data_IF_423835017619
#
_entry.id   IF_423835017619
#
_cell.length_a   1.000
_cell.length_b   1.000
_cell.length_c   1.000
_cell.angle_alpha   90.00
_cell.angle_beta   90.00
_cell.angle_gamma   90.00
#
_symmetry.space_group_name_H-M   'P 1'
#
loop_
_entity.id
_entity.type
_entity.pdbx_description
1 polymer ?
#
# COMPACT_ATOMS: atom_id res chain seq x y z
N UNK A 1 -20.62 5.63 1.95
CA UNK A 1 -20.05 5.62 3.57
C UNK A 1 -20.17 7.03 4.03
N UNK A 2 -20.12 7.31 5.20
CA UNK A 2 -19.36 8.48 5.73
C UNK A 2 -17.94 8.71 5.59
N UNK A 3 -17.73 9.60 4.77
CA UNK A 3 -16.51 9.98 4.55
C UNK A 3 -15.09 9.93 5.86
N UNK A 4 -14.10 9.84 5.64
CA UNK A 4 -12.85 9.92 6.59
C UNK A 4 -12.04 10.96 6.09
N UNK A 5 -11.83 11.68 6.88
CA UNK A 5 -10.50 12.64 6.79
C UNK A 5 -8.92 11.79 6.71
N UNK A 6 -8.20 11.84 5.53
CA UNK A 6 -6.88 11.58 6.02
C UNK A 6 -6.48 12.83 6.15
N UNK A 7 -5.63 13.27 7.84
CA UNK A 7 -5.42 14.59 8.27
C UNK A 7 -3.81 14.22 8.04
N UNK A 8 -3.27 13.16 7.78
CA UNK A 8 -1.73 13.11 7.52
C UNK A 8 -1.57 12.02 7.02
N UNK A 9 -0.55 11.87 6.56
CA UNK A 9 0.28 10.77 5.96
C UNK A 9 2.03 10.56 5.70
N UNK A 10 2.55 10.02 5.34
CA UNK A 10 3.92 9.26 4.52
C UNK A 10 4.23 8.16 4.15
N UNK A 11 5.03 8.60 3.47
CA UNK A 11 5.49 7.38 2.30
C UNK A 11 7.33 7.02 2.16
N UNK A 12 7.66 5.68 2.04
CA UNK A 12 8.88 5.54 2.46
C UNK A 12 9.63 4.12 1.85
N UNK A 13 9.57 4.50 0.48
CA UNK A 13 10.05 3.36 -0.38
C UNK A 13 11.77 3.08 -1.11
N UNK A 14 11.91 2.53 -2.20
CA UNK A 14 12.68 2.69 -3.02
C UNK A 14 12.69 3.88 -3.84
N UNK A 15 12.27 5.02 -3.93
CA UNK A 15 12.10 5.72 -4.71
C UNK A 15 11.98 6.97 -4.02
N UNK A 16 11.94 7.02 -2.61
CA UNK A 16 12.00 8.13 -1.65
C UNK A 16 11.91 7.99 -0.03
N UNK A 17 12.18 8.69 0.81
CA UNK A 17 11.81 8.63 1.96
C UNK A 17 11.28 10.10 2.45
N UNK A 18 9.76 9.98 2.86
CA UNK A 18 8.87 10.85 3.32
C UNK A 18 8.62 11.35 1.75
N UNK A 19 7.50 12.10 1.51
CA UNK A 19 6.73 13.16 0.65
C UNK A 19 7.33 13.62 -0.18
N UNK A 20 8.20 14.38 0.00
CA UNK A 20 8.86 15.33 -1.41
C UNK A 20 9.58 14.63 -2.04
N UNK A 21 10.37 13.92 -1.32
CA UNK A 21 11.11 12.70 -2.40
C UNK A 21 10.72 11.57 -2.90
N UNK A 22 9.61 11.41 -2.96
CA UNK A 22 8.34 10.26 -3.51
C UNK A 22 7.65 11.33 -4.48
N UNK A 23 7.73 12.17 -4.02
CA UNK A 23 6.89 12.86 -5.17
C UNK A 23 7.47 13.70 -6.44
N UNK A 24 8.96 13.93 -6.26
CA UNK A 24 9.97 14.59 -7.08
C UNK A 24 10.02 13.02 -7.99
N UNK A 25 10.52 11.92 -7.41
CA UNK A 25 10.32 10.42 -8.42
C UNK A 25 9.14 10.39 -9.46
N UNK A 26 7.82 10.58 -8.49
CA UNK A 26 6.77 10.42 -9.10
C UNK A 26 6.73 11.28 -10.46
N UNK A 27 7.12 12.89 -10.14
CA UNK A 27 6.80 13.28 -11.33
C UNK A 27 7.84 13.47 -12.22
N UNK A 28 9.45 13.03 -11.72
CA UNK A 28 10.50 12.80 -12.76
C UNK A 28 10.13 11.06 -13.89
N UNK A 29 8.96 10.67 -12.95
CA UNK A 29 8.83 9.18 -13.95
C UNK A 29 10.11 8.76 -13.59
N UNK A 30 10.74 8.73 -12.74
CA UNK A 30 11.82 8.19 -11.95
C UNK A 30 11.64 6.60 -11.50
N UNK A 31 12.50 6.03 -11.63
CA UNK A 31 12.78 4.52 -10.82
C UNK A 31 13.31 4.00 -10.02
N UNK A 32 13.04 3.43 -8.87
CA UNK A 32 14.22 2.95 -7.77
C UNK A 32 14.21 1.21 -7.32
N UNK A 33 13.99 0.73 -8.72
CA UNK A 33 14.75 -0.67 -9.03
C UNK A 33 16.17 -0.50 -9.44
N UNK A 34 17.00 -1.65 -8.81
CA UNK A 34 18.31 -2.57 -8.99
C UNK A 34 18.21 -3.73 -9.23
N UNK A 35 19.14 -4.27 -9.38
CA UNK A 35 19.14 -5.80 -9.66
C UNK A 35 19.68 -6.33 -8.71
N UNK A 36 18.93 -7.55 -8.39
CA UNK A 36 19.10 -8.02 -7.01
C UNK A 36 20.36 -8.38 -6.43
N UNK A 37 20.88 -7.82 -5.14
CA UNK A 37 22.00 -7.92 -4.28
C UNK A 37 21.92 -8.26 -3.10
N UNK A 38 20.47 -8.74 -2.58
CA UNK A 38 19.67 -8.64 -1.54
C UNK A 38 20.23 -9.84 -0.81
N UNK A 39 20.82 -9.38 0.53
CA UNK A 39 21.57 -11.07 1.41
C UNK A 39 22.32 -11.72 0.29
N UNK A 40 22.02 -13.42 0.66
CA UNK A 40 22.66 -14.14 -0.69
C UNK A 40 21.86 -14.72 -1.73
N UNK A 41 20.69 -13.61 -1.89
CA UNK A 41 20.02 -14.19 -3.16
C UNK A 41 21.04 -14.11 -4.62
N UNK A 42 20.97 -15.23 -5.14
CA UNK A 42 21.36 -15.98 -6.07
C UNK A 42 20.07 -15.76 -7.46
N UNK A 43 19.64 -14.88 -7.79
CA UNK A 43 18.50 -14.57 -8.51
C UNK A 43 18.53 -13.68 -9.56
N UNK A 44 18.35 -13.69 -10.37
CA UNK A 44 18.04 -12.81 -11.80
C UNK A 44 17.45 -12.26 -12.37
N UNK A 45 16.99 -10.99 -11.17
CA UNK A 45 15.81 -10.46 -11.15
C UNK A 45 15.84 -8.77 -10.54
N UNK A 46 14.98 -8.18 -10.52
CA UNK A 46 15.45 -7.17 -9.84
C UNK A 46 14.28 -6.20 -8.79
N UNK A 47 14.76 -5.68 -7.94
CA UNK A 47 14.35 -5.48 -6.42
C UNK A 47 14.22 -3.74 -5.98
N UNK A 48 13.31 -3.47 -5.54
CA UNK A 48 13.20 -2.11 -4.95
C UNK A 48 13.68 -1.99 -3.09
N UNK A 49 15.09 -1.95 -2.92
CA UNK A 49 15.56 -1.80 -1.62
C UNK A 49 15.49 -0.38 -1.11
N UNK A 50 15.05 -0.22 0.03
CA UNK A 50 14.62 0.82 0.96
C UNK A 50 16.46 1.24 1.47
N UNK A 51 17.04 2.48 1.51
CA UNK A 51 18.23 2.46 1.66
C UNK A 51 18.43 2.97 3.10
N UNK A 52 19.30 2.57 4.07
CA UNK A 52 19.83 3.12 5.21
C UNK A 52 18.50 2.02 6.20
N UNK A 53 17.64 0.95 5.94
CA UNK A 53 17.10 0.51 6.68
C UNK A 53 17.74 -0.57 7.66
N UNK A 54 18.35 -1.18 7.59
CA UNK A 54 20.08 -2.01 7.95
C UNK A 54 20.73 -1.04 8.94
N UNK A 55 20.55 0.51 8.92
CA UNK A 55 21.56 1.56 9.37
C UNK A 55 20.87 1.75 11.02
N UNK A 56 20.10 1.84 10.59
CA UNK A 56 18.86 2.32 12.27
C UNK A 56 18.10 1.40 12.89
N UNK A 57 18.75 0.83 14.06
CA UNK A 57 18.12 -0.17 14.91
C UNK A 57 16.29 0.54 15.45
N UNK A 58 16.05 -0.31 15.78
CA UNK A 58 14.74 0.42 16.60
C UNK A 58 14.69 1.04 17.66
N UNK A 59 13.96 1.87 17.98
CA UNK A 59 14.48 2.28 19.23
C UNK A 59 14.47 1.93 20.12
N UNK A 60 15.52 2.03 21.50
CA UNK A 60 16.01 0.99 22.12
C UNK A 60 15.24 0.51 23.26
N UNK A 61 13.66 1.02 23.68
CA UNK A 61 12.91 0.95 24.37
C UNK A 61 11.81 -0.16 23.98
N UNK A 62 12.55 -0.27 22.45
CA UNK A 62 11.09 -0.86 21.34
C UNK A 62 12.05 -2.32 20.94
N UNK A 63 13.56 -2.37 21.85
CA UNK A 63 14.77 -3.50 20.93
C UNK A 63 13.68 -5.07 20.72
N UNK A 64 12.76 -5.31 21.67
CA UNK A 64 12.34 -6.76 21.42
C UNK A 64 11.67 -6.84 19.83
N UNK A 65 11.73 -5.69 19.45
CA UNK A 65 10.77 -5.85 18.01
C UNK A 65 11.93 -5.59 17.02
N UNK A 66 13.09 -5.78 17.35
CA UNK A 66 14.42 -5.74 16.34
C UNK A 66 14.08 -6.36 15.06
N UNK A 67 13.52 -6.05 14.05
CA UNK A 67 13.92 -6.58 13.05
C UNK A 67 13.55 -5.72 11.60
N UNK A 68 14.15 -5.75 10.18
CA UNK A 68 14.27 -5.01 9.07
C UNK A 68 12.40 -4.73 8.74
N UNK A 69 11.77 -5.16 9.45
CA UNK A 69 10.45 -4.77 9.00
C UNK A 69 10.33 -3.79 9.80
N UNK A 70 10.33 -3.74 11.15
CA UNK A 70 10.06 -2.79 11.70
C UNK A 70 11.09 -1.67 11.80
N UNK A 71 12.44 -1.98 11.35
CA UNK A 71 13.15 -0.63 11.31
C UNK A 71 12.41 0.28 10.61
N UNK A 72 12.33 -0.59 9.23
CA UNK A 72 11.45 0.08 8.04
C UNK A 72 10.11 1.01 8.40
N UNK A 73 9.37 0.09 9.40
CA UNK A 73 8.38 0.76 9.28
C UNK A 73 8.78 2.24 10.53
N UNK A 74 9.37 2.03 11.79
CA UNK A 74 10.36 3.37 12.26
C UNK A 74 10.57 4.22 10.83
N UNK A 75 11.32 4.19 10.32
CA UNK A 75 11.90 4.72 9.14
C UNK A 75 10.94 5.48 8.15
N UNK A 76 9.85 5.05 8.18
CA UNK A 76 8.36 5.83 7.72
C UNK A 76 7.84 6.49 8.44
N UNK A 77 7.45 6.04 9.76
CA UNK A 77 6.61 7.05 10.88
C UNK A 77 7.54 8.11 11.14
N UNK A 78 8.69 8.22 10.96
CA UNK A 78 9.55 9.37 11.49
C UNK A 78 9.72 10.71 10.35
N UNK A 79 8.79 9.97 9.32
CA UNK A 79 9.02 11.53 8.04
C UNK A 79 7.62 12.03 8.37
N UNK A 80 7.98 13.27 7.18
CA UNK A 80 7.06 13.94 7.36
C UNK A 80 6.29 15.20 8.65
N UNK A 81 6.30 14.95 9.48
CA UNK A 81 5.63 15.28 10.92
C UNK A 81 5.12 13.79 11.25
N UNK A 82 4.89 13.40 10.97
CA UNK A 82 3.92 11.96 10.67
C UNK A 82 3.75 11.58 12.43
N UNK A 83 4.76 11.53 13.56
CA UNK A 83 4.98 11.32 14.91
C UNK A 83 4.24 12.45 15.64
N UNK A 84 4.39 13.57 15.29
CA UNK A 84 3.97 14.67 16.00
C UNK A 84 1.92 14.33 15.32
N UNK A 85 1.58 14.14 14.51
CA UNK A 85 0.28 14.62 14.05
C UNK A 85 -0.18 13.51 14.83
N UNK A 86 0.13 12.44 15.06
CA UNK A 86 -0.67 11.11 15.52
C UNK A 86 -0.46 12.00 16.95
N UNK A 87 0.65 12.31 17.67
CA UNK A 87 0.99 12.99 19.23
C UNK A 87 -0.33 13.83 19.51
N UNK A 88 -0.65 14.56 18.45
CA UNK A 88 -1.42 15.66 18.58
C UNK A 88 -3.14 14.85 18.78
N UNK A 89 -3.11 13.56 17.88
CA UNK A 89 -4.47 13.02 17.67
C UNK A 89 -4.58 12.07 19.07
N UNK A 90 -3.35 12.14 19.60
CA UNK A 90 -3.41 11.19 20.96
C UNK A 90 -4.04 12.36 22.00
N UNK A 91 -3.61 13.57 22.09
CA UNK A 91 -3.83 15.04 22.85
C UNK A 91 -5.09 15.01 22.65
N UNK A 92 -5.60 15.06 21.32
CA UNK A 92 -6.95 15.36 21.27
C UNK A 92 -8.18 14.22 22.05
N UNK A 93 -8.04 13.10 21.41
CA UNK A 93 -8.81 11.71 21.53
C UNK A 93 -8.80 11.06 22.91
N UNK A 94 -7.37 10.86 23.56
CA UNK A 94 -6.54 9.99 24.07
C UNK A 94 -6.50 8.87 23.56
N UNK A 95 -5.23 8.36 24.23
CA UNK A 95 -4.40 6.66 23.83
C UNK A 95 -5.35 5.66 23.32
N UNK A 96 -6.44 5.79 24.25
CA UNK A 96 -7.77 4.75 23.74
C UNK A 96 -8.53 5.07 22.63
N UNK A 97 -8.38 6.11 22.19
CA UNK A 97 -9.56 6.39 21.29
C UNK A 97 -9.05 6.21 19.89
N UNK A 98 -7.38 5.91 20.08
CA UNK A 98 -7.02 5.99 18.76
C UNK A 98 -6.30 4.79 18.51
N UNK A 99 -7.03 3.92 16.94
CA UNK A 99 -6.42 2.42 16.60
C UNK A 99 -4.89 2.24 15.51
N UNK A 100 -4.60 1.30 15.71
CA UNK A 100 -3.93 0.43 14.99
C UNK A 100 -3.94 0.03 13.82
N UNK A 101 -4.07 -0.08 12.40
CA UNK A 101 -4.49 -1.13 11.39
C UNK A 101 -2.92 -1.28 10.47
N UNK A 102 -2.11 -2.30 10.20
CA UNK A 102 -1.08 -2.21 9.48
C UNK A 102 -1.23 -3.67 8.58
N UNK A 103 -1.21 -3.16 7.43
CA UNK A 103 -1.35 -4.30 5.95
C UNK A 103 0.29 -5.10 6.30
N UNK A 104 0.40 -5.98 5.94
CA UNK A 104 1.62 -7.01 5.76
C UNK A 104 1.83 -8.59 5.24
N UNK A 105 2.44 -9.22 4.60
CA UNK A 105 2.74 -10.35 4.08
C UNK A 105 3.85 -10.95 4.91
N UNK A 106 5.07 -10.48 4.83
CA UNK A 106 6.49 -10.47 5.41
C UNK A 106 6.35 -10.07 6.86
N UNK A 107 6.16 -9.37 8.03
CA UNK A 107 6.49 -8.90 9.00
C UNK A 107 7.47 -9.13 9.10
N UNK A 108 8.43 -9.54 10.30
CA UNK A 108 9.61 -10.12 10.42
C UNK A 108 10.06 -11.75 9.66
N UNK A 109 9.87 -11.85 8.85
CA UNK A 109 10.19 -13.28 8.36
C UNK A 109 12.21 -13.51 8.04
N UNK A 110 12.50 -12.07 7.72
CA UNK A 110 13.86 -12.33 7.66
C UNK A 110 14.70 -12.55 9.25
N UNK A 111 14.19 -12.82 9.56
CA UNK A 111 14.85 -12.76 11.11
C UNK A 111 14.66 -14.20 11.68
N UNK A 112 13.41 -14.51 11.23
CA UNK A 112 13.10 -16.34 10.69
C UNK A 112 14.16 -17.16 10.12
N UNK A 113 14.06 -16.59 8.62
CA UNK A 113 15.42 -17.27 7.79
C UNK A 113 17.07 -17.60 8.58
N UNK A 114 17.18 -15.89 9.25
CA UNK A 114 18.49 -15.91 10.04
C UNK A 114 18.43 -16.53 10.87
N UNK A 115 17.70 -17.29 11.94
CA UNK A 115 17.80 -18.03 13.07
C UNK A 115 17.61 -19.40 12.79
N UNK A 116 16.83 -19.81 11.58
CA UNK A 116 17.19 -21.18 10.84
C UNK A 116 18.62 -21.59 10.43
N UNK A 117 19.08 -20.70 10.01
CA UNK A 117 20.39 -20.45 9.36
C UNK A 117 21.27 -20.79 10.70
N UNK A 118 21.59 -20.01 11.71
CA UNK A 118 21.69 -20.56 12.74
C UNK A 118 21.55 -21.44 13.75
N UNK A 119 20.73 -22.57 13.66
CA UNK A 119 20.03 -23.31 14.38
C UNK A 119 21.22 -24.41 14.97
N UNK A 120 20.71 -24.88 15.88
CA UNK A 120 21.67 -26.13 16.72
C UNK A 120 21.62 -27.15 15.63
N UNK A 121 23.25 -27.68 15.08
CA UNK A 121 22.99 -28.76 14.15
C UNK A 121 22.60 -30.18 14.98
N UNK A 122 22.66 -29.92 15.86
CA UNK A 122 22.43 -31.47 16.63
C UNK A 122 20.91 -31.36 17.13
N UNK A 123 20.35 -30.22 17.54
CA UNK A 123 19.24 -30.77 18.12
C UNK A 123 18.48 -29.90 17.54
N UNK A 124 18.48 -29.03 16.62
CA UNK A 124 17.49 -28.32 15.53
C UNK A 124 16.63 -26.90 16.40
N UNK A 125 17.33 -26.91 17.69
CA UNK A 125 16.72 -25.75 18.40
C UNK A 125 17.09 -24.45 17.91
N UNK A 126 16.66 -23.88 17.61
CA UNK A 126 16.26 -22.31 16.95
C UNK A 126 17.15 -21.19 18.31
N UNK A 127 18.04 -20.27 18.19
CA UNK A 127 18.90 -19.54 18.98
C UNK A 127 18.19 -18.42 19.97
N UNK A 128 18.46 -18.59 21.21
CA UNK A 128 17.68 -18.25 22.45
C UNK A 128 17.37 -16.45 22.12
N UNK A 129 18.42 -15.99 21.57
CA UNK A 129 17.76 -14.47 20.84
C UNK A 129 16.65 -14.25 20.15
N UNK A 130 16.35 -15.53 19.51
CA UNK A 130 14.44 -14.98 18.27
C UNK A 130 13.39 -14.97 18.94
N UNK A 131 13.04 -13.84 18.72
CA UNK A 131 11.91 -13.56 19.13
C UNK A 131 10.67 -13.68 17.80
N UNK A 132 9.87 -14.79 18.03
CA UNK A 132 9.15 -15.22 17.38
C UNK A 132 7.93 -13.88 17.51
N UNK A 133 7.44 -13.67 18.80
CA UNK A 133 5.97 -12.69 18.73
C UNK A 133 6.38 -11.59 18.29
N UNK A 134 7.52 -11.14 18.72
CA UNK A 134 7.86 -9.55 18.27
C UNK A 134 8.47 -9.48 17.13
N UNK A 135 8.95 -10.39 16.10
CA UNK A 135 9.36 -10.01 14.66
C UNK A 135 8.24 -10.75 13.97
N UNK A 136 8.40 -12.35 13.72
CA UNK A 136 7.81 -13.07 12.40
C UNK A 136 6.27 -12.65 12.52
N UNK A 137 5.74 -12.95 13.93
CA UNK A 137 4.16 -12.97 14.05
C UNK A 137 3.48 -11.71 12.98
N UNK A 138 2.31 -12.21 12.38
CA UNK A 138 1.72 -10.95 11.53
C UNK A 138 1.59 -10.15 12.29
N UNK A 139 1.26 -9.90 13.70
CA UNK A 139 0.32 -9.03 14.22
C UNK A 139 1.91 -8.28 14.83
N UNK A 140 3.01 -8.91 14.87
CA UNK A 140 4.33 -7.45 14.99
C UNK A 140 4.50 -6.27 15.10
N UNK A 141 3.93 -5.76 13.49
CA UNK A 141 4.42 -4.61 12.70
C UNK A 141 2.79 -3.91 13.64
N UNK A 142 1.54 -4.16 13.89
CA UNK A 142 0.92 -3.65 14.35
C UNK A 142 0.97 -3.58 15.67
N UNK A 143 1.64 -4.05 16.40
CA UNK A 143 2.05 -4.15 18.00
C UNK A 143 3.40 -3.25 18.31
N UNK A 144 4.05 -3.16 16.88
CA UNK A 144 5.43 -2.12 17.16
C UNK A 144 4.41 -0.66 17.07
N UNK A 145 4.02 -0.50 16.02
CA UNK A 145 3.37 1.18 15.74
C UNK A 145 2.65 1.28 16.90
N UNK A 146 1.53 0.44 17.39
CA UNK A 146 1.18 0.69 18.96
C UNK A 146 2.17 0.72 19.92
N UNK A 147 3.03 0.41 19.81
CA UNK A 147 4.00 0.70 21.36
C UNK A 147 4.72 1.76 20.87
N UNK A 148 4.88 2.26 20.01
CA UNK A 148 5.73 3.33 19.19
C UNK A 148 5.51 4.60 19.74
N UNK A 149 4.00 4.68 19.60
CA UNK A 149 3.51 5.43 19.84
C UNK A 149 2.59 5.53 21.58
N UNK A 150 2.68 4.83 21.97
CA UNK A 150 1.80 4.25 23.40
C UNK A 150 0.78 4.42 23.12
N UNK A 151 0.04 3.72 22.17
CA UNK A 151 -1.11 3.73 21.63
C UNK A 151 -2.22 2.85 22.56
N UNK A 152 -3.53 2.96 23.09
CA UNK A 152 -3.63 1.67 24.00
C UNK A 152 -5.70 1.57 23.21
N UNK A 153 -5.73 1.91 21.79
CA UNK A 153 -6.65 1.70 21.27
C UNK A 153 -6.37 0.44 20.60
N UNK A 154 -7.27 -0.04 19.68
CA UNK A 154 -7.53 -1.43 19.34
C UNK A 154 -6.12 -1.64 18.14
N UNK A 155 -5.64 -3.33 18.06
CA UNK A 155 -4.43 -3.00 17.36
C UNK A 155 -4.57 -4.28 16.49
N UNK A 156 -4.73 -3.72 14.61
CA UNK A 156 -5.09 -5.28 14.28
C UNK A 156 -4.05 -5.47 13.09
N UNK A 157 -3.48 -6.86 12.68
CA UNK A 157 -2.74 -6.64 11.74
C UNK A 157 -3.56 -7.25 10.96
N UNK A 158 -3.89 -6.88 9.28
CA UNK A 158 -4.20 -7.70 8.06
C UNK A 158 -3.35 -8.24 7.15
N UNK A 159 -3.50 -9.49 6.99
CA UNK A 159 -2.64 -10.06 6.16
C UNK A 159 -3.53 -10.72 5.29
N UNK A 160 -3.68 -10.68 3.64
CA UNK A 160 -4.67 -10.37 2.91
C UNK A 160 -3.96 -10.52 1.59
N UNK A 161 -2.54 -11.35 1.74
CA UNK A 161 -1.73 -11.06 0.48
C UNK A 161 -1.53 -9.07 0.23
N UNK A 162 -1.57 -9.37 -1.56
CA UNK A 162 -1.25 -7.77 -1.77
C UNK A 162 -2.39 -6.62 -1.32
N UNK A 163 -3.77 -7.46 -1.22
CA UNK A 163 -4.61 -6.27 -0.78
C UNK A 163 -4.50 -5.61 0.52
N UNK A 164 -3.71 -6.52 1.47
CA UNK A 164 -3.47 -6.19 3.10
C UNK A 164 -3.69 -4.38 3.28
N UNK A 165 -2.40 -3.83 2.72
CA UNK A 165 -2.15 -2.35 3.17
C UNK A 165 -3.67 -1.49 2.55
N UNK A 166 -4.53 -1.80 1.49
CA UNK A 166 -5.51 -1.19 1.60
C UNK A 166 -6.56 -1.80 2.10
N UNK A 167 -7.05 -2.91 2.28
CA UNK A 167 -8.25 -3.48 3.79
C UNK A 167 -7.89 -2.77 5.24
N UNK A 168 -6.79 -2.06 5.50
CA UNK A 168 -6.67 -1.76 6.66
C UNK A 168 -7.48 -0.29 7.03
N UNK A 169 -7.09 0.32 5.75
CA UNK A 169 -8.63 1.82 5.67
C UNK A 169 -10.07 1.24 6.34
N UNK A 170 -10.43 0.43 5.71
CA UNK A 170 -11.74 -0.51 5.25
C UNK A 170 -12.02 -0.90 6.91
N UNK A 171 -10.84 -1.86 7.57
CA UNK A 171 -11.02 -2.06 9.25
C UNK A 171 -10.80 -0.62 10.24
N UNK A 172 -10.36 0.61 10.00
CA UNK A 172 -10.11 1.69 10.70
C UNK A 172 -11.54 2.22 10.62
N UNK A 173 -11.84 1.86 9.24
CA UNK A 173 -13.41 3.10 9.24
C UNK A 173 -14.73 2.30 9.63
N UNK A 174 -14.85 0.90 9.95
CA UNK A 174 -15.83 -0.16 10.76
C UNK A 174 -15.38 0.70 11.87
N UNK A 175 -14.48 0.32 12.60
CA UNK A 175 -14.33 0.98 13.97
C UNK A 175 -14.23 2.20 14.61
N UNK A 176 -14.19 3.30 13.59
CA UNK A 176 -14.93 4.65 13.84
C UNK A 176 -16.38 4.62 13.41
N UNK A 177 -16.63 4.23 12.67
CA UNK A 177 -18.40 4.01 12.24
C UNK A 177 -18.93 3.86 13.53
N UNK A 178 -18.56 2.36 14.42
CA UNK A 178 -19.04 1.93 15.58
C UNK A 178 -18.94 2.54 16.38
N UNK A 179 -18.34 3.79 17.05
CA UNK A 179 -17.53 4.71 18.31
C UNK A 179 -16.86 4.09 18.65
N UNK A 180 -16.08 3.05 18.24
CA UNK A 180 -15.17 2.55 19.36
C UNK A 180 -13.40 3.51 19.27
N UNK A 181 -13.45 4.20 18.48
CA UNK A 181 -12.48 4.57 18.20
C UNK A 181 -12.61 5.98 17.26
N UNK A 182 -12.03 6.90 17.62
CA UNK A 182 -12.20 8.49 16.87
C UNK A 182 -11.25 8.96 15.55
N UNK A 183 -10.33 8.24 16.11
CA UNK A 183 -8.82 8.26 15.16
C UNK A 183 -7.96 6.59 14.77
N UNK A 184 -7.47 6.27 13.30
CA UNK A 184 -6.89 5.52 13.42
C UNK A 184 -5.35 5.69 12.74
N UNK A 185 -4.45 4.80 13.21
CA UNK A 185 -3.24 4.89 12.28
C UNK A 185 -3.22 3.66 11.19
N UNK A 186 -3.05 4.15 9.91
CA UNK A 186 -3.76 3.16 9.42
C UNK A 186 -2.08 2.64 8.38
N UNK A 187 -1.75 1.85 8.07
CA UNK A 187 -1.00 1.80 7.02
C UNK A 187 -0.41 0.39 6.56
N UNK A 188 0.73 0.07 5.59
CA UNK A 188 1.34 -1.20 5.27
C UNK A 188 2.90 -1.06 5.58
N UNK A 189 3.64 -2.07 6.13
CA UNK A 189 5.06 -2.28 5.74
C UNK A 189 5.40 -3.48 5.98
N UNK A 190 6.21 -3.68 4.32
CA UNK A 190 6.91 -5.52 3.94
C UNK A 190 8.14 -5.10 3.87
N UNK A 191 8.94 -5.50 4.39
CA UNK A 191 10.46 -5.68 4.03
C UNK A 191 10.81 -6.51 3.26
N UNK A 192 12.11 -6.75 2.23
CA UNK A 192 12.47 -7.60 1.67
C UNK A 192 12.94 -8.76 2.66
N UNK A 193 12.98 -9.85 1.88
CA UNK A 193 13.22 -11.02 2.54
C UNK A 193 13.82 -12.38 1.48
N UNK A 194 14.07 -13.30 2.03
CA UNK A 194 14.43 -14.40 1.22
C UNK A 194 13.03 -15.05 0.51
N UNK A 195 12.48 -15.45 1.47
CA UNK A 195 11.17 -16.26 1.33
C UNK A 195 10.44 -15.95 0.40
N UNK A 196 10.32 -14.28 -0.09
CA UNK A 196 9.78 -13.89 -0.64
C UNK A 196 9.84 -13.74 -2.37
N UNK A 197 11.08 -13.64 -1.88
CA UNK A 197 12.16 -13.23 -3.33
C UNK A 197 12.47 -15.01 -3.94
N UNK A 198 12.78 -16.32 -3.18
CA UNK A 198 12.66 -17.35 -3.83
C UNK A 198 11.04 -18.46 -4.33
N UNK A 199 10.35 -17.86 -3.22
CA UNK A 199 9.11 -18.03 -3.37
C UNK A 199 8.34 -17.65 -4.71
N UNK A 200 8.24 -16.07 -4.98
CA UNK A 200 7.41 -16.06 -6.42
C UNK A 200 8.81 -16.45 -7.60
N UNK A 201 10.56 -16.62 -7.19
CA UNK A 201 10.92 -16.95 -8.67
C UNK A 201 10.33 -18.50 -8.54
N UNK A 202 9.92 -19.35 -7.77
CA UNK A 202 9.44 -20.85 -7.89
C UNK A 202 7.75 -20.65 -8.46
N UNK A 203 7.23 -19.50 -8.59
CA UNK A 203 6.48 -19.53 -8.93
C UNK A 203 6.28 -19.01 -10.62
N UNK A 204 7.65 -18.71 -10.74
CA UNK A 204 8.01 -18.07 -12.10
C UNK A 204 7.47 -16.37 -12.25
N UNK A 205 7.25 -15.82 -11.77
CA UNK A 205 6.63 -14.59 -11.47
C UNK A 205 7.38 -13.35 -11.20
N UNK A 206 8.78 -13.91 -11.05
CA UNK A 206 9.88 -12.51 -11.12
C UNK A 206 10.35 -12.32 -12.66
N UNK A 207 10.22 -11.07 -13.09
CA UNK A 207 10.73 -10.61 -14.16
C UNK A 207 12.33 -10.63 -14.44
N UNK A 208 13.03 -10.82 -15.02
CA UNK A 208 14.80 -10.29 -14.84
C UNK A 208 15.09 -9.51 -15.67
N UNK A 209 13.83 -8.08 -16.22
CA UNK A 209 14.15 -6.64 -16.07
C UNK A 209 12.87 -6.22 -15.16
N UNK A 210 13.54 -4.78 -15.07
CA UNK A 210 12.81 -3.73 -14.25
C UNK A 210 11.60 -3.85 -14.48
N UNK A 211 10.27 -4.28 -13.60
CA UNK A 211 8.72 -4.77 -13.72
C UNK A 211 8.18 -3.61 -14.77
N UNK A 212 7.44 -4.04 -15.60
CA UNK A 212 6.87 -3.11 -16.41
C UNK A 212 5.45 -3.62 -16.79
N UNK A 213 4.73 -2.35 -15.74
CA UNK A 213 3.52 -2.95 -15.84
C UNK A 213 2.54 -2.86 -17.12
N UNK A 214 1.55 -3.07 -18.03
CA UNK A 214 0.87 -3.06 -19.05
C UNK A 214 1.51 -3.12 -20.04
N UNK A 215 2.71 -3.08 -19.93
CA UNK A 215 3.48 -3.16 -21.53
C UNK A 215 3.26 -4.58 -22.29
N UNK A 216 3.32 -4.71 -23.75
CA UNK A 216 3.36 -5.78 -24.63
C UNK A 216 4.79 -6.80 -24.11
N UNK A 217 5.97 -6.05 -23.48
CA UNK A 217 7.12 -7.20 -22.75
C UNK A 217 7.28 -7.46 -21.49
N UNK A 218 5.76 -7.01 -20.81
CA UNK A 218 5.70 -7.56 -19.39
C UNK A 218 6.23 -9.03 -19.14
N UNK A 219 6.50 -9.58 -18.35
CA UNK A 219 7.12 -11.31 -17.84
C UNK A 219 6.88 -11.18 -16.39
N UNK A 220 7.14 -10.50 -15.33
CA UNK A 220 6.13 -10.62 -14.04
C UNK A 220 7.16 -9.35 -13.52
N UNK A 221 6.93 -9.34 -11.57
CA UNK A 221 7.26 -8.68 -10.86
C UNK A 221 8.56 -8.61 -10.87
N UNK A 222 8.87 -7.34 -10.13
CA UNK A 222 9.90 -6.81 -8.77
C UNK A 222 9.65 -6.46 -7.66
N UNK A 223 10.21 -7.31 -6.73
CA UNK A 223 9.68 -7.08 -5.20
C UNK A 223 10.28 -6.00 -4.93
N UNK A 224 9.26 -4.87 -4.02
CA UNK A 224 9.97 -4.22 -3.53
C UNK A 224 9.99 -4.06 -1.58
N UNK A 225 10.48 -3.05 -1.40
CA UNK A 225 9.67 -2.91 0.35
C UNK A 225 9.33 -1.33 0.38
N UNK A 226 8.28 -1.23 1.82
CA UNK A 226 7.71 0.19 1.55
C UNK A 226 7.42 0.17 3.31
N UNK A 227 7.37 0.90 3.85
CA UNK A 227 6.41 1.70 4.87
C UNK A 227 5.74 2.95 3.95
N UNK A 228 4.27 2.65 4.27
CA UNK A 228 3.42 3.96 4.56
C UNK A 228 1.85 3.81 5.47
N UNK A 229 1.64 4.90 5.77
CA UNK A 229 0.98 5.29 6.67
C UNK A 229 0.43 6.68 6.68
N UNK A 230 -1.15 6.66 7.40
CA UNK A 230 -1.66 7.44 6.78
C UNK A 230 -2.59 7.51 8.67
N UNK A 231 -2.71 8.97 8.84
CA UNK A 231 -3.88 9.40 10.44
C UNK A 231 -4.98 9.30 10.00
N UNK A 232 -5.92 8.48 9.78
CA UNK A 232 -7.39 8.72 9.35
C UNK A 232 -8.27 9.31 10.48
N UNK A 233 -9.07 10.04 10.58
CA UNK A 233 -10.33 10.58 11.87
C UNK A 233 -11.67 10.71 11.32
N UNK A 234 -12.43 10.72 11.97
CA UNK A 234 -13.75 11.48 11.26
C UNK A 234 -13.70 12.50 11.29
N UNK A 235 -14.51 12.82 9.76
CA UNK A 235 -14.92 13.99 9.70
C UNK A 235 -16.04 15.14 10.19
N UNK A 236 -14.79 16.69 10.83
CA UNK A 236 -15.63 16.92 11.90
C UNK A 236 -17.03 17.28 11.73
N UNK A 237 -17.90 17.89 12.42
CA UNK A 237 -19.48 17.70 12.59
C UNK A 237 -19.10 19.15 11.65
N UNK A 238 -18.81 19.92 11.67
CA UNK A 238 -19.18 21.34 10.55
C UNK A 238 -17.52 21.17 9.67
N UNK A 239 -17.99 21.16 8.54
CA UNK A 239 -17.02 20.50 7.65
C UNK A 239 -16.49 21.88 6.61
N UNK A 240 -17.14 23.30 6.99
CA UNK A 240 -16.53 24.31 6.99
C UNK A 240 -15.16 24.73 7.58
N UNK A 241 -14.94 24.20 8.52
CA UNK A 241 -13.69 24.04 9.65
C UNK A 241 -12.64 23.01 8.63
N UNK A 242 -12.97 22.46 7.24
CA UNK A 242 -12.17 22.28 6.85
C UNK A 242 -11.34 22.61 5.48
N UNK A 243 -10.14 22.54 5.14
CA UNK A 243 -9.56 23.20 4.21
C UNK A 243 -9.97 22.47 3.04
N UNK A 244 -10.74 22.95 2.24
CA UNK A 244 -10.83 23.04 0.95
C UNK A 244 -10.63 22.03 -0.21
N UNK A 245 -9.15 21.51 0.09
CA UNK A 245 -8.00 20.66 -0.12
C UNK A 245 -8.04 19.82 0.71
N UNK A 246 -8.85 18.79 1.75
CA UNK A 246 -8.34 18.47 2.52
C UNK A 246 -8.62 17.02 2.17
N UNK A 247 -7.78 15.90 1.99
CA UNK A 247 -8.37 14.57 1.53
C UNK A 247 -8.97 13.85 2.27
N UNK A 248 -9.89 12.94 1.05
CA UNK A 248 -10.98 12.41 2.04
C UNK A 248 -10.86 11.08 1.38
N UNK A 249 -10.81 9.77 2.76
CA UNK A 249 -11.58 8.64 1.27
C UNK A 249 -13.16 8.66 1.39
N UNK A 250 -13.76 8.37 0.71
CA UNK A 250 -14.96 8.38 0.08
C UNK A 250 -15.66 6.94 0.03
N UNK A 251 -14.66 5.99 -0.78
CA UNK A 251 -15.40 4.85 -0.81
C UNK A 251 -14.37 4.10 -0.58
N UNK A 252 -15.33 2.44 -0.28
CA UNK A 252 -14.26 1.55 -0.11
C UNK A 252 -15.04 0.20 -0.65
N UNK A 253 -14.38 -0.66 -1.55
CA UNK A 253 -14.87 -1.95 -1.83
C UNK A 253 -14.31 -2.89 -1.86
N UNK A 254 -14.59 -4.24 -0.90
CA UNK A 254 -14.15 -5.39 -0.90
C UNK A 254 -14.60 -6.55 -1.58
N UNK A 255 -13.92 -7.81 -2.36
CA UNK A 255 -14.77 -8.78 -2.72
C UNK A 255 -13.73 -9.95 -2.69
N UNK A 256 -14.67 -11.06 -3.45
CA UNK A 256 -13.16 -12.42 -3.61
C UNK A 256 -13.53 -12.54 -4.79
N UNK A 257 -11.96 -12.83 -5.20
CA UNK A 257 -12.62 -14.25 -7.06
C UNK A 257 -13.12 -15.68 -7.03
N UNK A 258 -12.93 -16.08 -5.56
CA UNK A 258 -13.14 -17.47 -5.02
C UNK A 258 -12.49 -18.28 -6.72
N UNK A 259 -11.75 -18.02 -7.10
CA UNK A 259 -11.09 -18.37 -8.42
C UNK A 259 -10.26 -19.38 -8.08
N UNK A 260 -8.77 -19.15 -7.84
CA UNK A 260 -8.15 -19.77 -7.78
C UNK A 260 -6.84 -18.88 -6.82
N UNK A 261 -5.79 -20.06 -5.77
CA UNK A 261 -5.06 -19.34 -5.10
C UNK A 261 -4.16 -18.29 -5.30
N UNK A 262 -3.67 -18.23 -6.87
CA UNK A 262 -2.36 -16.99 -7.02
C UNK A 262 -2.79 -16.74 -8.12
N UNK A 263 -3.80 -17.11 -8.76
CA UNK A 263 -4.48 -16.57 -10.37
C UNK A 263 -5.67 -15.73 -10.16
N UNK A 264 -6.14 -14.49 -10.41
CA UNK A 264 -7.33 -13.71 -10.47
C UNK A 264 -8.22 -14.43 -11.33
N UNK A 265 -9.52 -14.03 -11.37
CA UNK A 265 -10.39 -14.62 -12.09
C UNK A 265 -10.08 -14.19 -13.75
N UNK A 266 -10.03 -15.07 -14.73
CA UNK A 266 -9.49 -14.26 -15.81
C UNK A 266 -10.41 -13.10 -16.60
N UNK A 267 -11.53 -13.33 -16.05
CA UNK A 267 -12.83 -11.95 -16.62
C UNK A 267 -12.61 -11.27 -15.66
N UNK A 268 -11.72 -11.03 -14.97
CA UNK A 268 -11.90 -9.89 -13.70
C UNK A 268 -12.79 -9.47 -13.15
N UNK A 269 -13.52 -10.31 -12.75
CA UNK A 269 -15.04 -10.00 -12.05
C UNK A 269 -15.00 -9.57 -10.54
N UNK A 270 -13.67 -10.19 -9.83
CA UNK A 270 -13.84 -10.21 -8.29
C UNK A 270 -13.10 -8.57 -7.99
N UNK A 271 -12.42 -8.12 -9.22
CA UNK A 271 -11.64 -6.71 -9.54
C UNK A 271 -12.44 -5.64 -9.96
N UNK A 272 -13.85 -6.13 -10.48
CA UNK A 272 -14.47 -5.32 -10.92
C UNK A 272 -15.78 -5.11 -9.80
N UNK A 273 -16.04 -6.09 -9.32
CA UNK A 273 -17.31 -6.28 -8.26
C UNK A 273 -16.45 -5.41 -6.87
N UNK A 274 -15.01 -5.37 -6.68
CA UNK A 274 -14.27 -4.38 -5.72
C UNK A 274 -14.36 -3.06 -6.29
N UNK A 275 -14.37 -2.96 -7.62
CA UNK A 275 -14.34 -1.58 -7.77
C UNK A 275 -15.68 -0.85 -7.93
N UNK A 276 -16.99 -1.58 -8.69
CA UNK A 276 -18.30 -1.13 -8.36
C UNK A 276 -19.28 -1.13 -6.88
N UNK A 277 -18.73 -1.84 -6.06
CA UNK A 277 -18.93 -1.38 -4.46
C UNK A 277 -18.27 -0.24 -4.05
N UNK A 278 -16.79 0.43 -4.31
CA UNK A 278 -16.16 0.95 -3.93
C UNK A 278 -16.76 2.51 -4.53
N UNK A 279 -17.25 2.44 -5.69
CA UNK A 279 -18.06 3.98 -6.52
C UNK A 279 -19.57 3.69 -5.81
N UNK A 280 -20.15 2.61 -5.56
CA UNK A 280 -21.32 2.48 -5.20
C UNK A 280 -21.12 3.15 -3.67
N UNK A 281 -19.77 2.47 -2.25
CA UNK A 281 -20.12 3.28 -1.46
C UNK A 281 -19.69 4.34 -1.33
N UNK A 282 -18.91 5.21 -2.41
CA UNK A 282 -18.24 6.74 -2.60
C UNK A 282 -19.97 7.40 -3.32
N UNK A 283 -20.97 6.90 -3.34
CA UNK A 283 -22.13 7.42 -4.46
C UNK A 283 -21.68 8.25 -5.37
N UNK A 284 -20.53 7.45 -6.02
CA UNK A 284 -19.54 8.29 -7.28
C UNK A 284 -20.06 7.08 -8.66
N UNK A 285 -20.15 7.34 -9.67
CA UNK A 285 -19.86 7.13 -11.03
C UNK A 285 -18.67 6.81 -11.61
N UNK A 286 -18.61 5.89 -12.29
CA UNK A 286 -17.20 5.63 -12.87
C UNK A 286 -16.82 7.03 -13.41
N UNK A 287 -17.28 7.83 -14.30
CA UNK A 287 -16.84 8.75 -14.68
C UNK A 287 -16.98 10.34 -13.90
N UNK A 288 -16.79 10.14 -12.73
CA UNK A 288 -16.40 11.39 -11.65
C UNK A 288 -15.14 10.64 -11.45
N UNK A 289 -14.06 9.37 -11.66
CA UNK A 289 -12.92 9.47 -11.57
C UNK A 289 -11.86 10.08 -12.61
N UNK A 290 -11.41 10.88 -11.95
CA UNK A 290 -10.03 11.14 -12.57
C UNK A 290 -9.09 10.48 -13.35
N UNK A 291 -8.89 9.93 -12.27
CA UNK A 291 -7.30 8.91 -12.41
C UNK A 291 -7.57 7.26 -11.45
N UNK A 292 -7.18 6.33 -11.88
CA UNK A 292 -7.14 5.28 -11.62
C UNK A 292 -5.18 4.61 -11.21
N UNK A 293 -5.18 4.87 -10.07
CA UNK A 293 -3.75 4.05 -9.86
C UNK A 293 -4.30 2.04 -10.06
N UNK A 294 -3.47 1.79 -10.54
CA UNK A 294 -3.56 0.49 -10.92
C UNK A 294 -2.87 -0.48 -9.97
N UNK A 295 -3.51 -2.11 -10.28
CA UNK A 295 -2.80 -2.68 -9.27
C UNK A 295 -1.67 -3.29 -10.41
N UNK A 296 -2.06 -3.63 -11.59
CA UNK A 296 -0.64 -3.46 -12.10
C UNK A 296 0.72 -3.72 -12.14
N UNK A 297 0.63 -5.06 -11.56
CA UNK A 297 1.91 -6.19 -11.60
C UNK A 297 2.62 -6.24 -12.72
N UNK A 298 2.44 -6.16 -13.54
CA UNK A 298 3.41 -6.94 -14.90
C UNK A 298 3.20 -8.31 -14.96
N UNK A 299 2.40 -8.76 -14.57
CA UNK A 299 2.20 -10.32 -14.65
C UNK A 299 0.92 -10.45 -15.71
N UNK A 300 1.33 -11.02 -16.69
CA UNK A 300 0.32 -11.66 -17.62
C UNK A 300 -1.11 -11.03 -17.55
N UNK A 301 -1.44 -12.73 -16.24
CA UNK A 301 -2.80 -12.98 -15.67
C UNK A 301 -3.55 -11.18 -15.29
N UNK A 302 -2.39 -10.64 -14.32
CA UNK A 302 -3.23 -9.55 -13.61
C UNK A 302 -3.33 -8.82 -14.21
N UNK A 303 -2.27 -8.21 -14.80
CA UNK A 303 -2.92 -7.13 -16.02
C UNK A 303 -3.62 -7.46 -17.36
N UNK A 304 -4.18 -8.58 -17.51
CA UNK A 304 -5.38 -8.69 -18.32
C UNK A 304 -6.54 -8.85 -17.90
N UNK A 305 -6.58 -9.33 -16.70
CA UNK A 305 -7.85 -9.34 -15.46
C UNK A 305 -8.13 -7.90 -15.40
N UNK A 306 -7.32 -7.58 -14.73
CA UNK A 306 -7.36 -5.83 -14.41
C UNK A 306 -8.61 -5.07 -15.32
N UNK A 307 -7.87 -5.07 -16.87
CA UNK A 307 -7.91 -4.83 -17.82
C UNK A 307 -9.18 -4.85 -18.43
N UNK A 308 -9.55 -5.85 -18.42
CA UNK A 308 -10.86 -5.96 -18.03
C UNK A 308 -12.00 -5.75 -17.42
N UNK A 309 -11.88 -5.89 -16.02
CA UNK A 309 -12.72 -5.21 -15.65
C UNK A 309 -12.54 -3.48 -15.53
N UNK A 310 -11.22 -2.77 -15.89
CA UNK A 310 -11.28 -1.55 -16.16
C UNK A 310 -12.25 -1.18 -17.79
N UNK A 311 -11.99 -2.35 -18.72
CA UNK A 311 -12.99 -1.71 -19.74
C UNK A 311 -14.15 -2.36 -19.79
N UNK A 312 -14.74 -2.59 -18.87
CA UNK A 312 -15.63 -2.56 -18.70
C UNK A 312 -16.92 -1.36 -17.60
N UNK A 313 -15.98 -0.74 -17.64
CA UNK A 313 -16.40 0.40 -16.44
C UNK A 313 -16.21 1.87 -16.64
N UNK A 314 -14.61 1.76 -17.11
CA UNK A 314 -13.99 3.09 -17.83
C UNK A 314 -13.84 3.13 -19.21
N UNK A 315 -14.20 4.47 -19.81
CA UNK A 315 -14.06 4.22 -21.21
C UNK A 315 -12.37 5.02 -21.48
N UNK A 316 -12.53 6.31 -20.98
CA UNK A 316 -10.97 6.86 -20.98
C UNK A 316 -10.58 7.13 -19.71
N UNK A 317 -10.57 6.89 -18.73
CA UNK A 317 -9.79 7.38 -17.43
C UNK A 317 -8.43 7.29 -17.41
N UNK A 318 -7.55 8.40 -17.19
CA UNK A 318 -6.11 8.19 -17.66
C UNK A 318 -5.49 6.64 -16.10
N UNK A 319 -5.00 6.01 -16.24
CA UNK A 319 -4.68 4.66 -15.47
C UNK A 319 -2.95 4.96 -15.27
N UNK A 320 -2.44 4.67 -14.78
CA UNK A 320 -1.24 3.93 -14.23
C UNK A 320 -0.92 3.03 -12.47
N UNK A 321 0.46 2.28 -13.04
CA UNK A 321 0.96 1.62 -11.87
C UNK A 321 1.99 2.32 -11.73
N UNK A 322 2.34 2.25 -10.76
CA UNK A 322 3.76 3.13 -9.37
C UNK A 322 4.51 1.58 -9.36
N UNK A 323 3.89 0.90 -9.68
CA UNK A 323 5.23 -0.37 -9.38
C UNK A 323 6.13 -0.53 -10.46
N UNK A 324 6.24 0.14 -11.66
CA UNK A 324 7.71 -0.03 -12.12
C UNK A 324 8.61 0.64 -11.88
N UNK A 325 8.08 1.59 -10.80
CA UNK A 325 9.27 2.52 -10.05
C UNK A 325 9.12 2.00 -8.72
N UNK A 326 8.38 1.22 -7.96
CA UNK A 326 8.79 0.65 -6.61
C UNK A 326 9.15 -0.69 -6.61
N UNK A 327 9.12 -1.32 -7.50
CA UNK A 327 8.46 -2.59 -7.44
C UNK A 327 6.96 -2.96 -6.84
N UNK A 328 7.04 -4.23 -6.90
CA UNK A 328 5.55 -5.03 -5.90
C UNK A 328 5.76 -5.28 -4.30
N UNK A 329 5.45 -4.14 -3.48
CA UNK A 329 5.77 -3.90 -2.16
C UNK A 329 4.66 -4.82 -1.05
N UNK A 330 3.94 -6.03 -1.81
CA UNK A 330 3.40 -6.82 -1.48
C UNK A 330 2.26 -6.20 -0.66
N UNK A 331 2.46 -6.94 1.18
CA UNK A 331 0.98 -6.34 1.35
C UNK A 331 0.98 -5.22 2.28
N UNK A 332 2.45 -3.79 1.98
CA UNK A 332 2.59 -2.69 1.96
C UNK A 332 2.12 -2.17 0.71
N UNK A 333 1.81 -2.94 -0.38
CA UNK A 333 1.69 -1.96 -1.34
C UNK A 333 0.40 -1.21 -1.44
N UNK A 334 -0.55 -1.61 -1.28
CA UNK A 334 -2.12 -0.47 -1.46
C UNK A 334 -2.05 0.68 0.23
N UNK A 335 -1.20 0.52 0.72
CA UNK A 335 -1.21 1.45 1.65
C UNK A 335 -0.41 2.59 0.76
N UNK A 336 1.03 2.01 0.06
CA UNK A 336 1.80 3.33 -0.22
C UNK A 336 0.63 3.56 -1.56
N UNK A 337 0.21 2.98 -2.24
CA UNK A 337 -0.78 3.40 -3.55
C UNK A 337 -1.67 4.45 -3.22
N UNK A 338 -2.20 4.35 -1.77
CA UNK A 338 -3.38 5.25 -1.48
C UNK A 338 -2.69 6.55 -0.99
N UNK A 339 -1.21 6.38 -0.82
CA UNK A 339 -0.57 7.63 -0.56
C UNK A 339 -0.17 8.63 -1.49
N UNK A 340 -0.19 7.99 -3.03
CA UNK A 340 0.22 8.33 -4.78
C UNK A 340 -1.10 9.06 -4.84
N UNK A 341 -2.36 8.41 -4.58
CA UNK A 341 -3.46 8.59 -4.49
C UNK A 341 -3.70 9.86 -4.03
N UNK A 342 -3.45 10.07 -2.74
CA UNK A 342 -3.36 11.35 -2.13
C UNK A 342 -2.65 12.51 -2.56
N UNK A 343 -1.33 11.85 -2.62
CA UNK A 343 -0.48 12.85 -3.53
C UNK A 343 -0.89 13.79 -4.93
N UNK A 344 -1.30 12.54 -5.77
CA UNK A 344 -2.27 13.52 -6.85
C UNK A 344 -3.29 13.75 -7.13
N UNK A 345 -3.91 14.02 -5.58
CA UNK A 345 -5.00 15.22 -5.35
C UNK A 345 -4.72 16.10 -4.74
N UNK A 346 -3.93 15.83 -4.16
CA UNK A 346 -2.88 17.38 -3.34
C UNK A 346 -2.06 17.85 -4.15
N UNK A 347 -1.67 17.61 -4.95
CA UNK A 347 -0.59 18.07 -5.87
C UNK A 347 -1.25 18.38 -7.32
N UNK A 348 -2.25 17.61 -7.64
CA UNK A 348 -2.79 17.82 -8.97
C UNK A 348 -2.41 17.66 -10.44
N UNK A 349 -1.93 16.30 -10.16
CA UNK A 349 -1.21 15.64 -11.23
C UNK A 349 -1.58 14.16 -11.56
N UNK A 350 -0.95 13.64 -12.54
CA UNK A 350 -1.43 12.00 -12.88
C UNK A 350 0.33 11.59 -12.68
N UNK A 351 0.18 10.43 -12.23
CA UNK A 351 2.19 9.78 -12.27
C UNK A 351 2.24 8.60 -13.47
N UNK A 352 3.37 8.48 -13.88
CA UNK A 352 3.78 8.21 -15.37
C UNK A 352 3.59 6.59 -14.63
N UNK A 353 3.32 5.80 -15.41
CA UNK A 353 3.83 4.16 -15.46
C UNK A 353 5.15 4.25 -15.67
N UNK A 354 6.05 4.20 -14.46
CA UNK A 354 7.48 3.92 -15.33
C UNK A 354 7.86 2.70 -15.67
N UNK A 355 9.08 2.32 -16.20
CA UNK A 355 9.39 1.75 -17.25
C UNK A 355 8.56 0.47 -18.83
N UNK A 356 7.03 1.60 -18.60
CA UNK A 356 6.65 0.48 -19.46
C UNK A 356 6.45 2.09 -20.58
N UNK A 357 7.06 1.41 -21.96
CA UNK A 357 7.27 2.28 -23.27
C UNK A 357 6.14 1.75 -24.31
N UNK A 358 5.81 0.46 -24.10
CA UNK A 358 5.42 -0.02 -25.33
C UNK A 358 3.50 -0.37 -24.53
N UNK A 359 2.56 0.06 -24.00
CA UNK A 359 1.30 -0.56 -23.90
C UNK A 359 0.95 -1.27 -24.50
N UNK A 360 0.41 -2.69 -24.03
CA UNK A 360 -0.30 -3.38 -24.87
C UNK A 360 -1.22 -3.00 -25.50
N UNK A 361 -1.88 -3.30 -27.04
CA UNK A 361 -2.80 -2.60 -27.29
C UNK A 361 -4.01 -3.40 -26.79
N UNK A 362 -3.84 -4.99 -26.56
CA UNK A 362 -4.90 -5.90 -26.25
C UNK A 362 -5.42 -5.75 -24.49
N UNK A 363 -4.83 -5.00 -24.07
CA UNK A 363 -5.29 -3.89 -22.70
C UNK A 363 -6.07 -2.77 -23.05
N UNK A 364 -7.28 -2.78 -22.70
CA UNK A 364 -8.23 -1.82 -22.11
C UNK A 364 -7.60 -1.08 -21.12
N UNK A 365 -7.26 0.55 -21.24
CA UNK A 365 -6.10 1.26 -20.39
C UNK A 365 -5.55 2.91 -21.22
N UNK A 366 -6.27 3.71 -20.65
CA UNK A 366 -5.87 4.92 -20.82
C UNK A 366 -4.79 5.24 -20.59
N UNK A 367 -3.41 4.36 -20.46
CA UNK A 367 -2.01 3.91 -19.84
C UNK A 367 -1.19 5.42 -19.87
N UNK A 368 -0.79 6.02 -18.99
CA UNK A 368 -0.40 6.87 -18.81
C UNK A 368 1.56 7.42 -18.86
N UNK A 369 2.19 7.08 -19.85
CA UNK A 369 3.77 7.10 -19.86
C UNK A 369 4.05 8.67 -19.53
N UNK A 370 3.91 9.88 -19.46
CA UNK A 370 4.51 10.99 -18.84
C UNK A 370 3.80 11.36 -17.97
N UNK A 371 4.03 11.78 -16.75
CA UNK A 371 3.82 12.53 -15.64
C UNK A 371 3.34 13.76 -15.68
N UNK A 372 2.04 14.13 -15.52
CA UNK A 372 1.19 15.05 -16.07
C UNK A 372 0.69 16.14 -14.79
N UNK A 373 0.77 17.46 -15.16
CA UNK A 373 -0.57 17.98 -13.81
C UNK A 373 -1.86 18.29 -14.75
N UNK A 374 -2.99 17.78 -13.79
CA UNK A 374 -4.19 18.46 -14.41
C UNK A 374 -5.35 18.08 -13.16
N UNK A 375 -5.84 18.60 -13.45
CA UNK A 375 -7.12 19.13 -12.41
C UNK A 375 -7.71 17.52 -11.85
N UNK A 376 -7.18 16.52 -10.58
CA UNK A 376 -7.60 15.64 -10.35
C UNK A 376 -8.31 15.84 -8.58
N UNK A 377 -9.84 15.40 -8.93
CA UNK A 377 -11.32 15.54 -8.32
C UNK A 377 -11.43 13.96 -7.39
N UNK A 378 -11.12 13.20 -7.72
CA UNK A 378 -11.48 11.74 -7.31
C UNK A 378 -10.18 10.72 -7.77
N UNK A 379 -9.28 10.14 -7.51
CA UNK A 379 -9.07 9.00 -7.14
C UNK A 379 -9.23 7.60 -6.70
N UNK A 380 -8.83 6.58 -7.61
CA UNK A 380 -9.56 4.76 -7.37
C UNK A 380 -8.01 4.54 -7.60
N UNK A 381 -7.57 3.43 -6.50
CA UNK A 381 -6.99 2.93 -5.96
C UNK A 381 -7.13 1.59 -6.13
N UNK A 382 -6.29 0.44 -6.88
CA UNK A 382 -6.79 -1.23 -6.97
C UNK A 382 -5.82 -1.53 -5.98
N UNK A 383 -6.15 -2.57 -5.58
CA UNK A 383 -5.40 -3.83 -4.84
C UNK A 383 -5.54 -5.05 -4.91
N UNK A 384 -5.40 -5.89 -5.32
CA UNK A 384 -5.85 -7.23 -5.98
C UNK A 384 -5.00 -8.41 -5.65
N UNK A 385 -5.24 -9.47 -4.25
CA UNK A 385 -4.01 -10.03 -3.88
C UNK A 385 -4.16 -11.41 -4.21
N UNK A 386 -3.06 -12.45 -4.30
CA UNK A 386 -3.34 -13.61 -4.04
C UNK A 386 -4.49 -14.28 -3.15
N UNK A 387 -5.07 -15.22 -3.62
CA UNK A 387 -5.97 -15.83 -3.02
C UNK A 387 -7.45 -14.79 -3.39
N UNK A 388 -7.44 -14.39 -4.30
CA UNK A 388 -8.42 -13.55 -4.86
C UNK A 388 -9.05 -12.61 -3.90
N UNK A 389 -8.25 -12.21 -3.16
CA UNK A 389 -9.33 -11.18 -2.09
C UNK A 389 -8.59 -9.91 -2.78
N UNK A 390 -9.52 -8.83 -3.24
CA UNK A 390 -9.22 -7.70 -3.56
C UNK A 390 -9.86 -6.79 -2.57
N UNK A 391 -9.73 -5.72 -3.42
CA UNK A 391 -9.89 -4.19 -2.44
C UNK A 391 -9.66 -3.05 -3.22
N UNK A 392 -10.42 -1.96 -3.48
CA UNK A 392 -10.81 -0.48 -4.46
C UNK A 392 -11.26 0.28 -2.81
N UNK A 393 -10.05 0.86 -2.97
CA UNK A 393 -10.49 2.77 -2.30
C UNK A 393 -10.70 3.71 -2.97
N UNK A 394 -11.44 5.00 -3.09
CA UNK A 394 -11.58 6.01 -3.70
C UNK A 394 -11.49 7.23 -2.32
N UNK A 395 -10.51 8.30 -2.99
CA UNK A 395 -9.96 9.48 -2.47
C UNK A 395 -10.66 10.55 -2.93
N UNK A 396 -10.62 11.41 -2.84
CA UNK A 396 -11.26 12.64 -3.39
C UNK A 396 -10.97 13.96 -2.44
N UNK A 397 -11.38 15.19 -2.91
CA UNK A 397 -11.17 16.32 -2.14
C UNK A 397 -12.46 17.29 -1.44
N UNK A 398 -12.55 17.88 -0.56
CA UNK A 398 -13.29 18.13 0.38
C UNK A 398 -14.45 19.25 -0.69
N UNK A 399 -14.14 19.95 -1.41
CA UNK A 399 -14.94 20.55 -2.52
C UNK A 399 -15.42 19.79 -3.28
N UNK A 400 -14.84 18.44 -3.52
CA UNK A 400 -15.78 17.60 -4.46
C UNK A 400 -17.02 17.23 -3.56
N UNK A 401 -16.66 16.80 -2.45
CA UNK A 401 -18.22 16.09 -1.62
C UNK A 401 -18.92 17.32 -1.30
N UNK A 402 -18.60 18.22 -1.06
CA UNK A 402 -19.51 19.63 -0.85
C UNK A 402 -20.27 20.26 -1.74
N UNK A 403 -20.20 20.31 -2.98
CA UNK A 403 -20.50 19.73 -4.59
C UNK A 403 -21.46 19.22 -4.78
N UNK A 404 -22.15 18.15 -3.86
CA UNK A 404 -22.79 16.84 -4.36
C UNK A 404 -24.03 16.67 -3.28
N UNK A 405 -23.93 17.56 -1.79
CA UNK A 405 -24.78 17.57 -0.98
C UNK A 405 -25.69 18.53 -1.10
N UNK A 406 -25.88 19.80 -2.63
CA UNK A 406 -26.64 20.15 -2.81
C UNK A 406 -26.97 20.29 -4.18
N UNK A 407 -27.00 19.15 -4.51
CA UNK A 407 -28.06 18.89 -5.84
C UNK A 407 -28.68 17.40 -5.58
#
# INVERSE_FOLDING_TARGET
MNPLLLSHFTATSCIGRGLDTTLDALRDARGGLVPCNFERADLDTWIGAVDGVDEQPVRADLADFECRNNRLAQLGLTQDGFDARVAAAVARYGAARVGVFVGTSTAGILETERAYQRRDPAGGALPADFRYAHTHNPYSPAAFVRAYFALRGPAMAISSACSSGAKVFGSARRMIEAGLIDAAVVGGVDSLCLTTLYGFNSLELLSRQPCRPFDVARDGISIGEAAAFALVERVPAAPAALDGDAILLLGIGESSDAHHMSSPHPEGLGARAAIEQALASASLGAHDIDYVNLHGTATPSNDAAESRALGALFARTPCSSTKGATGHTLGAAGALEAIVAALALREQFVPAGVNTTQPDPALAADYVLASRDTRVRAVLSNSFGFGGTNCSLIFGRTQHAAGRARR
#
